data_IF_614455946899
#
_entry.id   IF_614455946899
#
_cell.length_a   1.000
_cell.length_b   1.000
_cell.length_c   1.000
_cell.angle_alpha   90.00
_cell.angle_beta   90.00
_cell.angle_gamma   90.00
#
_symmetry.space_group_name_H-M   'P 1'
#
loop_
_entity.id
_entity.type
_entity.pdbx_description
1 polymer ?
#
# COMPACT_ATOMS: atom_id res chain seq x y z
N UNK A 1 -3.84 5.80 -11.20
CA UNK A 1 -2.74 4.42 -10.39
C UNK A 1 -3.11 3.01 -10.83
N UNK A 2 -2.30 2.23 -11.84
CA UNK A 2 -3.01 0.89 -11.49
C UNK A 2 -1.79 0.12 -10.67
N UNK A 3 -2.60 -0.56 -9.64
CA UNK A 3 -2.30 -1.27 -8.59
C UNK A 3 -3.03 -2.52 -8.68
N UNK A 4 -2.03 -3.72 -8.78
CA UNK A 4 -3.22 -5.11 -8.51
C UNK A 4 -3.35 -5.76 -6.94
N UNK A 5 -4.66 -5.55 -6.54
CA UNK A 5 -5.14 -6.07 -5.33
C UNK A 5 -5.53 -7.19 -5.29
N UNK A 6 -5.06 -8.02 -4.25
CA UNK A 6 -5.52 -9.68 -4.84
C UNK A 6 -6.83 -9.76 -3.80
N UNK A 7 -8.15 -10.45 -4.21
CA UNK A 7 -9.29 -10.58 -3.26
C UNK A 7 -8.77 -10.92 -1.90
N UNK A 8 -7.69 -11.67 -1.53
CA UNK A 8 -7.52 -11.65 0.16
C UNK A 8 -6.94 -10.11 0.81
N UNK A 9 -6.43 -9.59 -0.43
CA UNK A 9 -6.04 -8.31 -0.05
C UNK A 9 -7.28 -7.32 0.22
N UNK A 10 -8.15 -7.40 -0.99
CA UNK A 10 -9.62 -6.37 -0.71
C UNK A 10 -10.42 -6.92 0.53
N UNK A 11 -10.62 -8.11 1.18
CA UNK A 11 -11.38 -8.67 2.08
C UNK A 11 -10.33 -7.38 3.49
N UNK A 12 -8.96 -7.51 3.45
CA UNK A 12 -8.04 -6.98 4.68
C UNK A 12 -8.59 -5.45 4.49
N UNK A 13 -8.92 -4.97 3.50
CA UNK A 13 -8.97 -3.34 2.88
C UNK A 13 -9.86 -3.18 3.03
N UNK A 14 -11.07 -3.97 3.01
CA UNK A 14 -12.51 -3.32 3.35
C UNK A 14 -12.91 -2.87 4.98
N UNK A 15 -11.99 -4.46 5.68
CA UNK A 15 -11.85 -4.56 7.70
C UNK A 15 -11.34 -2.95 7.89
N UNK A 16 -10.22 -2.38 6.99
CA UNK A 16 -9.50 -1.16 7.35
C UNK A 16 -10.71 -0.56 7.31
N UNK A 17 -11.38 0.01 5.81
CA UNK A 17 -12.30 1.08 5.44
C UNK A 17 -13.26 1.20 6.17
N UNK A 18 -14.20 -0.05 6.63
CA UNK A 18 -15.34 -0.14 7.42
C UNK A 18 -14.98 0.47 8.68
N UNK A 19 -13.60 0.12 9.34
CA UNK A 19 -13.25 0.80 10.63
C UNK A 19 -12.63 2.09 10.81
N UNK A 20 -12.70 2.81 9.47
CA UNK A 20 -12.46 4.07 9.19
C UNK A 20 -11.02 4.09 9.46
N UNK A 21 -9.68 2.86 9.43
CA UNK A 21 -8.55 2.98 9.39
C UNK A 21 -7.74 3.58 7.88
N UNK A 22 -6.83 4.43 8.20
CA UNK A 22 -6.68 5.28 6.79
C UNK A 22 -5.76 4.43 6.11
N UNK A 23 -5.26 3.94 4.90
CA UNK A 23 -4.97 2.60 4.10
C UNK A 23 -3.94 3.71 3.50
N UNK A 24 -2.50 3.80 3.66
CA UNK A 24 -1.05 4.64 3.37
C UNK A 24 -0.06 3.37 3.12
N UNK A 25 0.32 3.44 1.77
CA UNK A 25 1.40 3.32 0.51
C UNK A 25 2.60 3.49 1.53
N UNK A 26 3.84 2.94 2.10
CA UNK A 26 4.82 4.15 2.14
C UNK A 26 5.94 2.95 2.06
N UNK A 27 7.19 3.54 1.79
CA UNK A 27 8.75 2.78 1.31
C UNK A 27 9.54 2.85 2.56
N UNK A 28 9.83 2.16 3.45
CA UNK A 28 11.14 1.67 4.15
C UNK A 28 12.60 1.64 3.98
N UNK A 29 13.77 2.09 4.25
CA UNK A 29 14.84 1.03 4.24
C UNK A 29 14.96 -0.16 4.63
N UNK A 30 15.47 -1.02 3.85
CA UNK A 30 16.16 -2.04 4.08
C UNK A 30 17.59 -2.12 3.75
N UNK A 31 18.31 -2.24 4.58
CA UNK A 31 19.80 -2.39 4.51
C UNK A 31 20.47 -0.92 3.74
N UNK A 32 22.03 -1.72 3.01
CA UNK A 32 22.43 -0.29 2.48
C UNK A 32 21.86 0.50 1.15
N UNK A 33 20.82 -0.29 0.00
CA UNK A 33 20.51 -0.05 -0.77
C UNK A 33 19.46 -0.75 -1.41
N UNK A 34 18.73 -1.36 -0.58
CA UNK A 34 17.17 -1.75 -0.49
C UNK A 34 16.04 -1.00 0.08
N UNK A 35 14.89 -1.37 -0.60
CA UNK A 35 13.82 -0.69 -0.05
C UNK A 35 12.68 -1.98 -0.09
N UNK A 36 11.59 -1.46 0.83
CA UNK A 36 10.14 -2.23 0.86
C UNK A 36 8.97 -1.44 1.20
N UNK A 37 8.22 -1.63 0.27
CA UNK A 37 7.00 -1.32 0.64
C UNK A 37 5.93 -1.92 1.39
N UNK A 38 5.44 -1.13 2.31
CA UNK A 38 4.15 -1.31 3.59
C UNK A 38 3.11 -0.63 3.35
N UNK A 39 1.97 -1.35 3.55
CA UNK A 39 0.90 -0.90 3.86
C UNK A 39 0.77 -0.55 5.66
N UNK A 40 0.21 0.77 5.81
CA UNK A 40 0.82 1.41 7.33
C UNK A 40 -0.84 2.20 7.13
N UNK A 41 -1.20 2.05 8.82
CA UNK A 41 -2.18 3.20 9.13
C UNK A 41 -1.63 4.75 9.90
N UNK A 42 -1.62 5.61 8.85
CA UNK A 42 -0.90 7.11 8.69
C UNK A 42 -2.49 7.30 8.00
N UNK A 43 -2.13 8.75 8.98
CA UNK A 43 -3.38 10.03 8.35
C UNK A 43 -2.46 10.63 7.04
N UNK A 44 -3.04 11.01 6.40
CA UNK A 44 -2.37 11.19 4.81
C UNK A 44 -1.50 12.78 5.42
N UNK A 45 -0.57 13.03 5.39
CA UNK A 45 -0.07 14.76 5.00
C UNK A 45 -0.48 15.63 4.00
N UNK A 46 0.07 16.70 3.92
CA UNK A 46 -0.39 18.15 3.14
C UNK A 46 0.24 17.34 1.47
N UNK A 47 1.53 16.86 1.48
CA UNK A 47 2.28 16.24 0.81
C UNK A 47 2.08 14.67 0.09
N UNK A 48 1.47 13.90 0.68
CA UNK A 48 0.80 12.95 0.02
C UNK A 48 -0.31 12.95 -1.18
N UNK A 49 -0.27 11.83 -1.62
CA UNK A 49 -1.15 12.06 -2.72
C UNK A 49 -2.34 10.40 -2.79
N UNK A 50 -3.87 11.05 -2.71
CA UNK A 50 -4.77 9.97 -2.23
C UNK A 50 -4.84 9.21 -3.74
N UNK A 51 -4.97 7.74 -4.12
CA UNK A 51 -5.74 7.17 -5.26
C UNK A 51 -6.69 6.57 -5.02
N UNK A 52 -7.84 6.66 -5.35
CA UNK A 52 -9.02 5.44 -5.84
C UNK A 52 -8.26 4.15 -6.35
N UNK A 53 -8.45 3.11 -5.90
CA UNK A 53 -7.81 1.42 -6.46
C UNK A 53 -8.74 0.92 -6.06
N UNK A 54 -9.46 0.09 -6.87
CA UNK A 54 -10.96 -0.79 -6.49
C UNK A 54 -11.55 -0.14 -5.73
N UNK A 55 -11.88 1.03 -5.37
CA UNK A 55 -13.06 1.63 -4.51
C UNK A 55 -12.18 2.20 -2.77
N UNK A 56 -10.92 1.52 -3.08
CA UNK A 56 -9.94 1.90 -2.22
C UNK A 56 -9.44 3.55 -1.74
N UNK A 57 -9.39 4.09 -1.18
CA UNK A 57 -8.66 5.20 -0.89
C UNK A 57 -7.27 5.05 -0.41
N UNK A 58 -6.37 5.12 -0.98
CA UNK A 58 -4.97 4.62 -0.38
C UNK A 58 -4.21 6.25 -1.02
N UNK A 59 -3.42 6.35 0.22
CA UNK A 59 -2.63 7.27 0.50
C UNK A 59 -1.06 6.78 0.07
N UNK A 60 -0.52 7.63 -1.00
CA UNK A 60 1.16 7.17 -1.23
C UNK A 60 1.76 8.17 -0.58
N UNK A 61 2.87 8.18 -0.44
CA UNK A 61 3.76 8.94 0.65
C UNK A 61 4.61 9.17 -0.65
N UNK A 62 5.26 10.82 -1.16
CA UNK A 62 5.77 11.55 -1.56
C UNK A 62 6.85 10.58 -2.68
N UNK A 63 7.23 9.87 -2.09
CA UNK A 63 8.51 9.16 -2.40
C UNK A 63 8.51 8.11 -3.48
N UNK A 64 7.11 7.35 -3.77
CA UNK A 64 6.70 6.15 -3.83
C UNK A 64 5.98 6.04 -5.11
N UNK A 65 5.24 7.15 -5.75
CA UNK A 65 4.60 7.19 -6.73
C UNK A 65 5.28 6.28 -7.85
N UNK A 66 6.41 6.21 -8.52
CA UNK A 66 7.04 6.33 -9.59
C UNK A 66 7.07 4.33 -9.65
N UNK A 67 7.33 3.96 -8.62
CA UNK A 67 8.21 2.46 -8.34
C UNK A 67 6.81 1.79 -8.18
N UNK A 68 5.43 2.02 -7.57
CA UNK A 68 4.42 1.84 -7.16
C UNK A 68 3.32 1.79 -8.46
N UNK A 69 3.74 2.09 -9.75
CA UNK A 69 2.70 2.10 -10.88
C UNK A 69 2.70 0.66 -11.49
N UNK A 70 1.55 -0.03 -11.26
CA UNK A 70 1.66 -1.76 -11.66
C UNK A 70 1.91 -2.51 -10.59
N UNK A 71 2.48 -1.77 -9.55
CA UNK A 71 2.51 -3.01 -8.02
C UNK A 71 1.57 -3.88 -7.86
N UNK A 72 1.53 -4.95 -7.17
CA UNK A 72 0.45 -5.60 -7.05
C UNK A 72 0.59 -5.85 -4.75
N UNK A 73 -0.26 -5.92 -4.55
CA UNK A 73 -0.82 -5.90 -3.12
C UNK A 73 -1.61 -7.32 -3.02
N UNK A 74 -0.91 -7.98 -1.74
CA UNK A 74 -1.35 -9.30 -1.07
C UNK A 74 -1.18 -9.03 -0.16
N UNK A 75 -2.21 -9.87 0.32
CA UNK A 75 -2.22 -10.51 1.54
C UNK A 75 -2.09 -11.94 2.33
N UNK A 76 -1.26 -12.39 3.22
CA UNK A 76 -0.35 -13.44 3.52
C UNK A 76 0.82 -13.74 3.76
N UNK A 77 1.27 -15.03 3.51
CA UNK A 77 2.90 -15.01 3.99
C UNK A 77 2.60 -16.01 5.47
N UNK A 78 4.12 -15.91 6.00
CA UNK A 78 4.40 -16.96 7.33
C UNK A 78 4.12 -15.61 7.96
N UNK A 79 4.24 -14.65 8.35
CA UNK A 79 3.53 -13.41 9.14
C UNK A 79 2.27 -13.06 8.39
N UNK A 80 1.03 -12.89 8.52
CA UNK A 80 0.12 -12.69 8.10
C UNK A 80 -0.12 -11.04 8.29
N UNK A 81 0.68 -10.21 7.41
CA UNK A 81 0.56 -8.94 6.95
C UNK A 81 0.46 -8.26 5.46
N UNK A 82 0.33 -7.72 4.95
CA UNK A 82 0.80 -7.09 3.47
C UNK A 82 1.85 -7.20 2.86
N UNK A 83 1.74 -7.83 1.65
CA UNK A 83 2.95 -8.01 0.70
C UNK A 83 2.78 -7.09 -0.30
N UNK A 84 3.71 -6.20 -0.40
CA UNK A 84 3.59 -5.56 -1.51
C UNK A 84 4.92 -5.42 -3.05
N UNK A 85 4.24 -5.82 -3.97
CA UNK A 85 5.94 -5.96 -4.27
C UNK A 85 5.07 -5.38 -6.08
N UNK A 86 6.49 -4.37 -5.76
CA UNK A 86 6.58 -3.71 -7.06
C UNK A 86 6.81 -4.38 -8.57
N UNK A 87 6.16 -3.78 -9.33
CA UNK A 87 6.88 -3.98 -11.02
C UNK A 87 7.64 -3.55 -11.81
N UNK A 88 8.91 -3.79 -11.27
CA UNK A 88 10.20 -3.05 -12.06
C UNK A 88 9.90 -3.51 -13.76
#
# INVERSE_FOLDING_TARGET
MNIEITDRAKEKLQLMKDNNVPIALTRYPVGCSSFKYKIVSIKPSNRDKVYNVDGFDITVTDDSEFKLKGAKIDYGGLIKDFIVTPKF
#
